data_IF_851385849340
#
_entry.id   IF_851385849340
#
_cell.length_a   1.000
_cell.length_b   1.000
_cell.length_c   1.000
_cell.angle_alpha   90.00
_cell.angle_beta   90.00
_cell.angle_gamma   90.00
#
_symmetry.space_group_name_H-M   'P 1'
#
loop_
_entity.id
_entity.type
_entity.pdbx_description
1 polymer ?
#
# COMPACT_ATOMS: atom_id res chain seq x y z
N UNK A 1 -12.50 9.35 3.75
CA UNK A 1 -13.36 10.37 3.40
C UNK A 1 -13.34 10.56 1.66
N UNK A 2 -14.24 11.44 0.94
CA UNK A 2 -14.09 11.16 -0.31
C UNK A 2 -13.48 12.49 -1.04
N UNK A 3 -12.72 12.45 -2.02
CA UNK A 3 -11.99 13.59 -2.76
C UNK A 3 -13.22 14.60 -3.03
N UNK A 4 -14.12 14.57 -3.49
CA UNK A 4 -14.72 15.45 -4.00
C UNK A 4 -15.89 16.15 -2.60
N UNK A 5 -15.60 16.06 -1.45
CA UNK A 5 -16.01 16.41 -0.28
C UNK A 5 -15.53 17.87 0.21
N UNK A 6 -16.67 18.20 0.47
CA UNK A 6 -16.80 19.50 1.33
C UNK A 6 -15.48 19.41 2.50
N UNK A 7 -15.16 18.87 3.03
CA UNK A 7 -14.41 17.89 4.34
C UNK A 7 -12.83 17.91 3.88
N UNK A 8 -12.90 17.25 2.92
CA UNK A 8 -11.82 17.11 2.24
C UNK A 8 -11.12 18.76 1.17
N UNK A 9 -12.17 19.14 0.93
CA UNK A 9 -11.53 20.60 -0.27
C UNK A 9 -10.92 21.66 0.94
N UNK A 10 -12.27 21.85 1.95
CA UNK A 10 -12.30 22.71 2.40
C UNK A 10 -11.46 22.46 4.04
N UNK A 11 -10.87 21.72 4.64
CA UNK A 11 -10.21 21.15 5.59
C UNK A 11 -9.27 20.19 5.71
N UNK A 12 -9.58 19.21 5.61
CA UNK A 12 -8.15 18.44 5.06
C UNK A 12 -7.01 18.96 4.30
N UNK A 13 -7.72 18.87 3.06
CA UNK A 13 -6.52 19.34 2.24
C UNK A 13 -5.58 20.63 2.31
N UNK A 14 -6.11 21.95 3.09
CA UNK A 14 -5.65 23.25 3.66
C UNK A 14 -4.60 22.78 5.11
N UNK A 15 -5.24 22.08 5.47
CA UNK A 15 -4.17 21.89 6.91
C UNK A 15 -3.52 20.57 6.26
N UNK A 16 -3.57 19.73 5.52
CA UNK A 16 -2.47 18.94 5.48
C UNK A 16 -1.51 19.50 4.60
N UNK A 17 -1.88 20.49 3.87
CA UNK A 17 -0.73 21.69 2.83
C UNK A 17 -0.31 22.43 3.81
N UNK A 18 -0.58 23.34 4.63
CA UNK A 18 0.35 24.61 5.42
C UNK A 18 0.97 23.59 6.59
N UNK A 19 0.53 22.47 6.83
CA UNK A 19 1.02 21.93 8.11
C UNK A 19 2.34 21.41 7.19
N UNK A 20 2.76 20.52 6.49
CA UNK A 20 3.37 20.05 5.55
C UNK A 20 4.75 21.34 5.67
N UNK A 21 4.02 22.31 4.58
CA UNK A 21 5.06 23.58 3.97
C UNK A 21 5.49 24.05 5.42
N UNK A 22 4.54 24.29 6.80
CA UNK A 22 5.27 25.02 7.82
C UNK A 22 6.51 23.76 8.50
N UNK A 23 6.12 22.56 8.61
CA UNK A 23 7.32 22.03 8.79
C UNK A 23 8.91 21.88 7.97
N UNK A 24 8.37 22.77 6.56
CA UNK A 24 9.38 22.47 5.56
C UNK A 24 10.31 24.10 5.99
N UNK A 25 9.66 24.67 6.76
CA UNK A 25 9.71 26.03 6.54
C UNK A 25 11.51 25.77 7.76
N UNK A 26 10.40 25.24 8.86
CA UNK A 26 11.60 24.77 9.94
C UNK A 26 12.50 24.23 9.82
N UNK A 27 12.63 23.36 8.21
CA UNK A 27 13.77 22.45 8.40
C UNK A 27 13.68 21.05 8.69
N UNK A 28 12.48 20.90 9.03
CA UNK A 28 12.20 19.41 9.67
C UNK A 28 11.68 18.45 8.87
N UNK A 29 12.27 18.14 7.40
CA UNK A 29 11.82 17.63 6.37
C UNK A 29 12.12 15.96 6.79
N UNK A 30 12.33 15.34 7.83
CA UNK A 30 11.89 14.19 7.86
C UNK A 30 10.54 14.01 9.04
N UNK A 31 10.67 15.13 9.51
CA UNK A 31 8.75 15.30 10.08
C UNK A 31 7.51 15.84 9.57
N UNK A 32 8.13 16.56 7.99
CA UNK A 32 6.89 16.70 7.40
C UNK A 32 6.79 15.16 6.06
N UNK A 33 7.57 14.24 6.21
CA UNK A 33 7.07 13.07 5.75
C UNK A 33 6.40 12.17 6.52
N UNK A 34 6.99 12.44 8.04
CA UNK A 34 6.00 11.81 8.64
C UNK A 34 4.39 12.40 9.05
N UNK A 35 4.42 13.56 8.62
CA UNK A 35 3.01 14.02 9.04
C UNK A 35 2.22 13.79 7.55
N UNK A 36 2.98 13.82 6.41
CA UNK A 36 2.48 13.20 5.47
C UNK A 36 1.56 11.77 5.48
N UNK A 37 2.33 10.52 5.84
CA UNK A 37 2.20 9.53 6.31
C UNK A 37 1.31 9.48 7.48
N UNK A 38 1.21 10.22 8.33
CA UNK A 38 0.30 10.31 9.48
C UNK A 38 -1.08 10.55 8.69
N UNK A 39 -1.24 11.89 7.75
CA UNK A 39 -2.58 12.75 7.21
C UNK A 39 -2.59 11.48 6.31
N UNK A 40 -1.94 10.68 5.59
CA UNK A 40 -2.62 9.74 4.41
C UNK A 40 -3.23 8.42 5.34
N UNK A 41 -2.86 8.15 6.20
CA UNK A 41 -3.29 6.81 7.35
C UNK A 41 -4.56 7.61 7.53
N UNK A 42 -4.82 8.46 8.22
CA UNK A 42 -6.13 9.75 8.81
C UNK A 42 -6.83 9.37 7.66
N UNK A 43 -6.55 9.42 6.44
CA UNK A 43 -7.46 9.91 5.64
C UNK A 43 -8.18 8.78 5.23
N UNK A 44 -7.13 7.49 4.93
CA UNK A 44 -7.75 6.14 5.27
C UNK A 44 -8.91 5.66 5.89
N UNK A 45 -7.88 5.72 7.20
CA UNK A 45 -8.92 5.03 8.00
C UNK A 45 -10.23 5.78 8.50
N UNK A 46 -11.09 7.06 7.21
CA UNK A 46 -12.03 7.85 7.29
C UNK A 46 -13.02 6.72 6.80
N UNK A 47 -12.56 5.95 6.17
CA UNK A 47 -13.69 4.92 5.30
C UNK A 47 -13.76 3.78 6.62
N UNK A 48 -13.45 3.23 7.06
CA UNK A 48 -13.25 2.56 7.94
C UNK A 48 -11.70 2.05 9.00
N UNK A 49 -11.47 2.15 9.88
CA UNK A 49 -10.43 1.80 10.72
C UNK A 49 -10.15 0.45 10.80
N UNK A 50 -10.78 -0.65 10.61
CA UNK A 50 -10.41 -1.95 11.08
C UNK A 50 -9.84 -2.25 9.60
N UNK A 51 -10.05 -1.49 8.45
CA UNK A 51 -8.38 -1.79 7.55
C UNK A 51 -7.19 -1.57 7.94
N UNK A 52 -7.42 -0.15 8.80
CA UNK A 52 -5.91 0.38 8.87
C UNK A 52 -4.89 -0.86 9.61
N UNK A 53 -5.23 -1.84 10.33
CA UNK A 53 -3.68 -2.82 10.44
C UNK A 53 -3.92 -3.66 9.43
N UNK A 54 -4.35 -3.74 7.95
CA UNK A 54 -4.60 -4.73 7.15
C UNK A 54 -3.23 -3.84 6.35
N UNK A 55 -3.11 -2.43 6.04
CA UNK A 55 -2.67 -2.00 4.96
C UNK A 55 -1.50 -1.86 5.69
N UNK A 56 -1.16 -1.14 7.20
CA UNK A 56 -0.02 -1.73 8.22
C UNK A 56 0.66 -2.37 8.04
N UNK A 57 0.05 -4.01 8.09
CA UNK A 57 1.17 -5.51 8.01
C UNK A 57 1.38 -5.33 6.55
N UNK A 58 0.63 -5.38 5.47
CA UNK A 58 1.27 -5.48 4.38
C UNK A 58 2.22 -4.42 4.19
N UNK A 59 2.30 -3.13 4.53
CA UNK A 59 3.15 -2.19 4.28
C UNK A 59 4.77 -2.79 5.09
N UNK A 60 4.22 -3.34 6.25
CA UNK A 60 5.20 -3.79 7.15
C UNK A 60 6.33 -5.34 5.96
N UNK A 61 5.11 -6.07 5.79
CA UNK A 61 5.70 -7.31 4.95
C UNK A 61 6.58 -6.95 4.41
N UNK A 62 5.49 -6.07 3.15
CA UNK A 62 6.58 -5.99 1.83
C UNK A 62 7.79 -5.09 2.17
N UNK A 63 8.15 -3.98 2.94
CA UNK A 63 9.46 -3.49 3.03
C UNK A 63 10.07 -4.32 3.43
N UNK A 64 10.02 -5.65 4.64
CA UNK A 64 10.81 -6.41 5.03
C UNK A 64 11.29 -7.35 3.78
N UNK A 65 10.66 -8.06 2.96
CA UNK A 65 10.44 -8.54 1.82
C UNK A 65 11.48 -7.81 0.95
N UNK A 66 11.21 -6.41 0.44
CA UNK A 66 12.21 -5.65 -0.26
C UNK A 66 13.15 -5.84 0.35
N UNK A 67 13.45 -5.40 1.59
CA UNK A 67 14.79 -4.99 1.92
C UNK A 67 15.74 -6.21 2.17
N UNK A 68 14.63 -7.48 2.07
CA UNK A 68 15.95 -8.69 2.01
C UNK A 68 16.04 -9.15 0.70
N UNK A 69 15.44 -8.70 -0.47
CA UNK A 69 15.86 -8.36 -1.67
C UNK A 69 17.14 -7.95 -2.12
N UNK A 70 17.40 -6.99 -1.29
CA UNK A 70 18.68 -6.00 -1.84
C UNK A 70 19.58 -6.35 -1.55
N UNK A 71 21.00 -6.46 -2.39
CA UNK A 71 22.09 -6.53 -2.44
C UNK A 71 23.01 -6.35 -1.20
N UNK A 72 22.45 -5.12 -0.96
CA UNK A 72 23.13 -4.59 0.21
C UNK A 72 23.13 -4.86 1.77
N UNK A 73 22.12 -5.98 2.06
CA UNK A 73 22.00 -6.72 2.77
C UNK A 73 21.96 -7.95 2.96
N UNK A 74 23.75 -8.18 2.84
CA UNK A 74 24.17 -9.69 3.03
C UNK A 74 23.68 -10.14 3.85
N UNK A 75 22.94 -10.56 4.94
CA UNK A 75 22.55 -11.13 5.98
C UNK A 75 22.21 -12.19 5.99
N UNK A 76 21.26 -12.57 5.30
CA UNK A 76 20.76 -13.88 4.44
C UNK A 76 20.66 -14.16 2.88
N UNK A 77 21.25 -15.53 2.97
CA UNK A 77 20.93 -16.22 1.36
C UNK A 77 20.45 -16.84 1.01
N UNK A 78 19.21 -16.17 1.39
CA UNK A 78 17.58 -16.58 0.83
C UNK A 78 18.14 -16.42 -1.07
N UNK A 79 17.47 -17.33 -1.48
CA UNK A 79 17.00 -17.43 -2.90
C UNK A 79 15.88 -16.44 -3.19
N UNK A 80 16.83 -15.09 -3.88
CA UNK A 80 16.11 -13.85 -3.87
C UNK A 80 14.66 -13.86 -5.05
N UNK A 81 15.08 -14.91 -6.07
CA UNK A 81 13.91 -15.30 -6.66
C UNK A 81 12.26 -15.88 -5.76
N UNK A 82 12.95 -16.94 -5.12
CA UNK A 82 11.94 -17.48 -4.36
C UNK A 82 10.97 -16.24 -3.60
N UNK A 83 12.05 -15.55 -3.12
CA UNK A 83 11.73 -14.32 -1.76
C UNK A 83 10.96 -13.03 -2.40
N UNK A 84 11.14 -13.53 -3.75
CA UNK A 84 10.16 -12.12 -4.94
C UNK A 84 9.10 -13.67 -5.25
N UNK A 85 8.71 -14.47 -5.51
CA UNK A 85 7.54 -15.45 -5.84
C UNK A 85 6.36 -15.37 -4.81
N UNK A 86 7.45 -15.22 -3.16
CA UNK A 86 6.57 -15.38 -2.25
C UNK A 86 6.06 -14.25 -1.79
N UNK A 87 6.73 -12.95 -2.20
CA UNK A 87 6.15 -11.84 -1.32
C UNK A 87 4.82 -11.02 -2.58
N UNK A 88 5.13 -11.81 -3.90
CA UNK A 88 4.21 -11.55 -4.83
C UNK A 88 2.92 -12.28 -4.50
N UNK A 89 2.96 -13.66 -4.63
CA UNK A 89 1.91 -14.52 -4.05
C UNK A 89 1.07 -14.38 -2.67
N UNK A 90 1.99 -13.20 -1.86
CA UNK A 90 1.07 -12.99 -0.80
C UNK A 90 0.51 -11.58 -1.06
N UNK A 91 0.76 -11.13 -2.32
CA UNK A 91 -0.39 -10.16 -2.14
C UNK A 91 -1.23 -10.04 -2.91
N UNK A 92 -0.74 -11.10 -4.34
CA UNK A 92 -1.73 -11.46 -4.80
C UNK A 92 -3.14 -12.36 -4.15
N UNK A 93 -2.52 -13.27 -3.21
CA UNK A 93 -3.37 -13.68 -2.33
C UNK A 93 -4.75 -13.41 -1.74
N UNK A 94 -3.95 -12.36 -1.22
CA UNK A 94 -4.58 -11.01 -0.01
C UNK A 94 -5.87 -10.10 -1.23
N UNK A 95 -5.13 -9.97 -2.09
CA UNK A 95 -6.16 -9.41 -3.19
C UNK A 95 -7.56 -10.22 -3.80
N UNK A 96 -6.79 -11.76 -3.96
CA UNK A 96 -7.66 -12.67 -4.47
C UNK A 96 -8.57 -12.95 -2.93
N UNK A 97 -8.40 -13.03 -2.11
CA UNK A 97 -9.14 -13.08 -0.80
C UNK A 97 -10.23 -12.16 -0.58
N UNK A 98 -9.66 -10.81 -0.83
CA UNK A 98 -10.86 -9.72 -0.28
C UNK A 98 -11.85 -9.31 -1.58
N UNK A 99 -10.95 -9.31 -2.84
CA UNK A 99 -11.92 -8.85 -3.76
C UNK A 99 -12.53 -9.66 -4.92
N UNK A 100 -12.00 -11.19 -4.84
CA UNK A 100 -12.41 -11.98 -5.75
C UNK A 100 -13.00 -13.80 -4.92
N UNK A 101 -12.78 -13.71 -3.83
CA UNK A 101 -13.37 -14.46 -3.39
C UNK A 101 -15.17 -14.90 -3.82
N UNK A 102 -15.62 -14.24 -3.43
CA UNK A 102 -16.85 -14.46 -4.00
C UNK A 102 -16.90 -14.57 -5.64
N UNK A 103 -16.79 -14.20 -6.36
CA UNK A 103 -16.32 -14.34 -7.86
C UNK A 103 -16.09 -16.06 -7.92
N UNK A 104 -14.96 -16.09 -7.32
CA UNK A 104 -14.49 -17.78 -7.24
C UNK A 104 -15.65 -18.68 -6.93
N UNK A 105 -16.05 -18.27 -5.75
CA UNK A 105 -17.22 -18.97 -5.09
C UNK A 105 -18.11 -19.12 -6.20
N UNK A 106 -18.55 -18.42 -7.12
CA UNK A 106 -20.04 -18.00 -7.60
C UNK A 106 -19.82 -18.96 -9.32
N UNK A 107 -18.37 -19.26 -9.61
CA UNK A 107 -17.96 -19.93 -10.54
C UNK A 107 -18.00 -21.44 -10.05
N UNK A 108 -17.55 -21.59 -9.17
CA UNK A 108 -17.34 -22.89 -8.33
C UNK A 108 -19.05 -23.65 -8.19
N UNK A 109 -19.67 -22.65 -7.40
CA UNK A 109 -21.19 -23.32 -7.61
C UNK A 109 -21.88 -23.15 -9.04
N UNK A 110 -21.18 -22.44 -9.74
CA UNK A 110 -21.95 -22.69 -11.12
C UNK A 110 -21.80 -23.99 -11.90
N UNK A 111 -20.31 -24.27 -11.64
CA UNK A 111 -19.85 -25.77 -12.29
C UNK A 111 -19.39 -26.74 -11.53
N UNK A 112 -19.91 -26.99 -10.63
CA UNK A 112 -20.18 -28.21 -9.81
C UNK A 112 -21.66 -28.08 -9.36
N UNK A 113 -22.28 -27.10 -9.59
CA UNK A 113 -23.94 -27.45 -8.94
C UNK A 113 -23.84 -27.66 -7.44
N UNK A 114 -22.79 -26.90 -7.13
CA UNK A 114 -22.97 -26.47 -5.95
C UNK A 114 -23.43 -25.21 -4.93
N UNK A 115 -23.80 -25.51 -3.83
CA UNK A 115 -24.65 -24.19 -2.98
C UNK A 115 -23.56 -23.82 -1.83
N UNK A 116 -22.50 -23.23 -2.16
CA UNK A 116 -21.34 -22.68 -1.41
C UNK A 116 -22.16 -21.58 -1.02
N UNK A 117 -22.13 -20.91 0.46
CA UNK A 117 -22.55 -19.36 0.91
C UNK A 117 -21.34 -18.86 0.42
N UNK A 118 -22.07 -17.41 -0.36
CA UNK A 118 -20.88 -16.51 -0.59
C UNK A 118 -20.42 -15.69 0.87
N UNK A 119 -19.34 -14.95 1.05
CA UNK A 119 -18.94 -14.24 2.09
C UNK A 119 -19.35 -13.00 2.20
N UNK A 120 -19.59 -12.30 0.68
CA UNK A 120 -19.79 -10.58 1.11
C UNK A 120 -18.86 -10.05 1.76
N UNK A 121 -17.31 -10.38 1.16
CA UNK A 121 -16.78 -9.80 2.08
C UNK A 121 -16.65 -7.86 1.75
N UNK A 122 -17.03 -7.55 2.96
CA UNK A 122 -16.02 -5.84 2.53
C UNK A 122 -14.90 -5.39 2.18
N UNK A 123 -15.00 -4.44 1.33
CA UNK A 123 -13.75 -4.34 0.34
C UNK A 123 -12.99 -3.14 1.21
N UNK A 124 -11.65 -3.16 1.75
CA UNK A 124 -11.13 -2.42 1.73
C UNK A 124 -10.63 -1.53 0.66
N UNK A 125 -11.00 -0.09 1.07
CA UNK A 125 -10.25 1.06 0.43
C UNK A 125 -9.10 0.82 -0.43
N UNK A 126 -8.79 1.45 -1.96
CA UNK A 126 -7.63 0.59 -2.49
C UNK A 126 -7.03 -0.59 -2.51
N UNK A 127 -7.79 -1.36 -2.24
CA UNK A 127 -6.55 -2.84 -2.02
C UNK A 127 -6.18 -3.22 -3.03
N UNK A 128 -6.76 -2.80 -4.41
CA UNK A 128 -5.81 -2.85 -5.46
C UNK A 128 -4.35 -2.26 -5.73
N UNK A 129 -4.67 -1.08 -4.90
CA UNK A 129 -3.45 0.07 -5.57
C UNK A 129 -2.53 -0.20 -5.34
N UNK A 130 -2.63 -0.39 -3.52
CA UNK A 130 -1.87 -0.77 -2.46
C UNK A 130 -0.71 -2.15 -2.80
N UNK A 131 -1.66 -3.04 -3.47
CA UNK A 131 -1.04 -4.24 -3.59
C UNK A 131 -0.29 -4.18 -5.06
N UNK A 132 -0.34 -3.91 -5.27
CA UNK A 132 0.03 -3.51 -7.01
C UNK A 132 1.57 -2.86 -6.83
N UNK A 133 1.00 -1.71 -5.95
CA UNK A 133 2.24 -0.72 -5.41
C UNK A 133 3.46 -1.23 -4.78
N UNK A 134 2.87 -2.22 -3.93
CA UNK A 134 3.45 -3.17 -3.08
C UNK A 134 4.49 -4.42 -3.98
N UNK A 135 3.77 -4.92 -4.72
CA UNK A 135 4.69 -5.88 -5.74
C UNK A 135 5.69 -5.16 -6.75
N UNK A 136 5.31 -3.52 -7.47
CA UNK A 136 6.12 -2.87 -8.13
C UNK A 136 7.46 -2.75 -7.29
N UNK A 137 7.16 -2.19 -6.10
CA UNK A 137 8.46 -2.08 -5.00
C UNK A 137 9.25 -3.26 -4.76
N UNK A 138 8.90 -4.44 -4.44
CA UNK A 138 9.33 -6.10 -4.25
C UNK A 138 10.35 -6.16 -5.76
N UNK A 139 9.42 -5.64 -6.92
CA UNK A 139 10.01 -6.05 -8.30
C UNK A 139 11.30 -5.13 -8.49
N UNK A 140 11.37 -3.69 -8.33
CA UNK A 140 12.46 -2.66 -8.25
C UNK A 140 13.20 -2.99 -7.42
N UNK A 141 12.98 -3.71 -5.98
CA UNK A 141 13.78 -3.97 -5.26
C UNK A 141 14.58 -5.60 -5.53
N UNK A 142 14.03 -6.24 -5.92
CA UNK A 142 14.22 -7.30 -7.00
C UNK A 142 15.72 -7.16 -7.88
N UNK A 143 15.65 -5.77 -8.38
CA UNK A 143 16.20 -5.26 -9.43
C UNK A 143 17.81 -4.50 -9.12
N UNK A 144 17.27 -4.10 -8.13
CA UNK A 144 18.23 -3.10 -7.17
C UNK A 144 18.34 -1.93 -7.98
N UNK A 145 16.96 -1.72 -8.48
CA UNK A 145 16.16 -0.26 -9.01
C UNK A 145 15.79 0.91 -8.01
N UNK A 146 15.59 0.13 -6.72
CA UNK A 146 15.17 0.91 -5.55
C UNK A 146 16.32 1.55 -4.96
N UNK A 147 16.16 3.04 -4.94
CA UNK A 147 17.47 3.94 -4.67
C UNK A 147 17.86 4.52 -3.21
N UNK A 148 16.47 4.24 -1.71
CA UNK A 148 16.31 4.31 -0.95
C UNK A 148 15.13 3.16 -0.02
N UNK A 149 16.01 2.75 1.20
CA UNK A 149 15.29 1.82 1.94
C UNK A 149 14.88 2.16 3.06
N UNK A 150 14.74 3.80 3.22
CA UNK A 150 14.28 4.06 4.15
C UNK A 150 12.42 3.88 4.26
N UNK A 151 12.06 3.50 5.53
CA UNK A 151 10.65 3.11 5.78
C UNK A 151 9.66 3.88 5.64
N UNK A 152 10.24 5.25 6.12
CA UNK A 152 9.34 6.37 5.98
C UNK A 152 9.05 6.84 4.77
N UNK A 153 10.06 7.13 3.65
CA UNK A 153 9.74 7.10 2.10
C UNK A 153 8.83 5.83 1.72
N UNK A 154 9.04 4.68 2.10
CA UNK A 154 8.11 3.39 1.26
C UNK A 154 6.72 3.89 1.58
N UNK A 155 6.72 3.89 3.27
CA UNK A 155 5.12 3.82 3.97
C UNK A 155 4.89 5.01 3.31
N UNK A 156 5.63 6.00 2.69
CA UNK A 156 4.59 7.42 1.93
C UNK A 156 4.79 7.16 1.00
N UNK A 157 5.61 6.20 0.10
CA UNK A 157 5.05 6.09 -1.40
C UNK A 157 3.50 5.19 -1.12
N UNK A 158 3.74 4.02 -0.26
CA UNK A 158 2.50 3.36 -0.62
C UNK A 158 1.18 4.12 -0.02
N UNK A 159 1.37 4.81 0.93
CA UNK A 159 0.00 5.41 1.54
C UNK A 159 -0.15 6.78 1.11
N UNK A 160 0.31 7.68 0.17
CA UNK A 160 -0.08 8.99 -0.41
C UNK A 160 -1.20 9.37 -0.57
N UNK A 161 -2.25 9.81 -0.20
CA UNK A 161 -3.32 9.28 -0.33
C UNK A 161 -3.68 10.08 -1.41
N UNK A 162 -3.15 10.92 -2.35
CA UNK A 162 -3.47 11.60 -3.36
C UNK A 162 -3.43 10.71 -4.51
N UNK A 163 -2.49 9.63 -4.19
CA UNK A 163 -2.31 9.36 -5.41
C UNK A 163 -3.14 7.19 -4.66
N UNK A 164 -3.59 6.77 -3.73
CA UNK A 164 -4.00 6.20 -3.01
C UNK A 164 -5.34 5.45 -3.90
N UNK A 165 -5.96 6.48 -3.85
CA UNK A 165 -7.35 6.20 -4.47
C UNK A 165 -7.49 6.21 -5.99
N UNK A 166 -6.89 7.24 -6.70
CA UNK A 166 -6.84 8.26 -8.27
C UNK A 166 -6.06 8.13 -8.87
N UNK A 167 -4.63 8.15 -8.15
CA UNK A 167 -3.15 8.43 -9.08
C UNK A 167 -2.75 6.98 -9.76
N UNK A 168 -2.24 7.35 -10.69
CA UNK A 168 -1.70 5.91 -11.73
C UNK A 168 -0.76 5.40 -10.97
N UNK A 169 -0.76 4.30 -11.59
CA UNK A 169 0.50 3.15 -10.85
C UNK A 169 1.85 3.71 -11.18
N UNK A 170 2.32 4.10 -10.03
CA UNK A 170 4.00 4.46 -10.77
C UNK A 170 4.77 3.78 -9.59
N UNK A 171 5.85 3.72 -10.29
CA UNK A 171 7.03 2.99 -9.62
C UNK A 171 7.90 3.97 -8.40
N UNK A 172 8.66 3.15 -7.54
CA UNK A 172 8.74 3.41 -6.33
C UNK A 172 10.34 4.80 -7.15
N UNK A 173 11.16 4.62 -7.80
CA UNK A 173 12.19 5.47 -8.23
C UNK A 173 11.47 6.42 -8.85
N UNK A 174 10.16 6.93 -9.16
CA UNK A 174 9.50 7.65 -10.29
C UNK A 174 9.20 8.72 -9.03
N UNK A 175 8.73 8.48 -7.75
CA UNK A 175 8.29 9.25 -6.73
C UNK A 175 9.80 9.65 -5.17
N UNK A 176 10.23 8.89 -5.90
CA UNK A 176 11.35 9.13 -4.27
C UNK A 176 13.30 9.31 -5.10
#
# INVERSE_FOLDING_TARGET
MLFNSYEFIFIFLPLSFFIYFFLLEKRLVTGAKGFLVFASLFFYSWWNIAYLPLILTSMLFNYVVGNSLNENFKKVQLHKKGLLTFGIVANLALLGYFKYTDFFLENFNLVFDENVPLLYLALPLAISFFTFQQIAYLVDSYRAETAEYDFLNYALFVTFFPQLIAGPIVHHKEMM
#
